data_IF_499235235792
#
_entry.id   IF_499235235792
#
_cell.length_a   1.000
_cell.length_b   1.000
_cell.length_c   1.000
_cell.angle_alpha   90.00
_cell.angle_beta   90.00
_cell.angle_gamma   90.00
#
_symmetry.space_group_name_H-M   'P 1'
#
loop_
_entity.id
_entity.type
_entity.pdbx_description
1 polymer ?
#
# COMPACT_ATOMS: atom_id res chain seq x y z
N UNK A 1 -17.63 -29.52 -14.98
CA UNK A 1 -17.54 -28.12 -14.94
C UNK A 1 -17.63 -27.45 -13.70
N UNK A 2 -17.32 -27.73 -12.36
CA UNK A 2 -17.12 -26.61 -11.26
C UNK A 2 -17.07 -25.22 -11.46
N UNK A 3 -18.03 -24.66 -11.77
CA UNK A 3 -17.58 -23.27 -11.81
C UNK A 3 -17.41 -22.84 -10.61
N UNK A 4 -16.79 -22.65 -9.56
CA UNK A 4 -16.35 -22.68 -8.45
C UNK A 4 -16.09 -20.98 -8.63
N UNK A 5 -17.04 -19.97 -7.89
CA UNK A 5 -16.72 -18.36 -8.41
C UNK A 5 -15.78 -18.07 -7.74
N UNK A 6 -14.49 -17.70 -8.36
CA UNK A 6 -13.08 -17.72 -8.30
C UNK A 6 -13.23 -16.61 -7.41
N UNK A 7 -13.44 -16.26 -5.75
CA UNK A 7 -13.25 -15.76 -5.09
C UNK A 7 -11.96 -14.29 -5.43
N UNK A 8 -12.32 -13.49 -6.25
CA UNK A 8 -11.15 -12.77 -6.71
C UNK A 8 -11.68 -11.75 -5.58
N UNK A 9 -10.59 -11.55 -4.83
CA UNK A 9 -9.80 -10.70 -3.90
C UNK A 9 -9.79 -9.25 -4.81
N UNK A 10 -10.27 -8.70 -4.28
CA UNK A 10 -10.57 -6.92 -5.05
C UNK A 10 -9.14 -6.77 -5.89
N UNK A 11 -8.55 -6.67 -7.12
CA UNK A 11 -7.47 -6.30 -7.29
C UNK A 11 -6.81 -4.91 -6.73
N UNK A 12 -6.48 -4.83 -5.13
CA UNK A 12 -6.06 -3.70 -4.51
C UNK A 12 -4.68 -2.90 -5.08
N UNK A 13 -4.85 -3.18 -6.25
CA UNK A 13 -3.88 -1.37 -6.68
C UNK A 13 -4.23 -0.61 -6.56
N UNK A 14 -3.38 0.24 -5.69
CA UNK A 14 -4.23 1.66 -5.38
C UNK A 14 -4.74 2.43 -6.47
N UNK A 15 -4.67 2.52 -7.93
CA UNK A 15 -5.07 2.80 -8.97
C UNK A 15 -6.27 2.29 -9.26
N UNK A 16 -6.31 1.06 -8.69
CA UNK A 16 -8.11 0.15 -9.02
C UNK A 16 -8.99 0.70 -8.15
N UNK A 17 -8.23 0.62 -6.52
CA UNK A 17 -9.05 1.49 -5.54
C UNK A 17 -9.44 2.44 -5.59
N UNK A 18 -9.16 3.70 -6.29
CA UNK A 18 -9.46 4.87 -6.53
C UNK A 18 -10.68 4.84 -7.39
N UNK A 19 -11.06 3.79 -8.30
CA UNK A 19 -12.41 3.77 -9.11
C UNK A 19 -13.44 2.41 -8.87
N UNK A 20 -13.21 2.24 -7.38
CA UNK A 20 -14.20 1.42 -6.63
C UNK A 20 -15.37 2.60 -5.84
N UNK A 21 -16.58 1.88 -6.20
CA UNK A 21 -17.32 2.63 -5.91
C UNK A 21 -17.65 2.07 -4.13
N UNK A 22 -17.63 3.14 -3.45
CA UNK A 22 -17.40 3.16 -1.77
C UNK A 22 -18.45 2.83 -1.27
N UNK A 23 -19.91 3.61 -1.72
CA UNK A 23 -21.13 2.94 -1.65
C UNK A 23 -21.48 1.19 -1.63
N UNK A 24 -20.92 0.58 -2.62
CA UNK A 24 -20.69 -0.88 -2.89
C UNK A 24 -20.58 -1.68 -1.78
N UNK A 25 -19.36 -0.97 -0.60
CA UNK A 25 -18.98 -1.55 0.55
C UNK A 25 -19.54 -1.46 1.97
N UNK A 26 -18.88 -2.58 2.90
CA UNK A 26 -19.73 -1.91 4.02
C UNK A 26 -18.70 -1.46 5.08
N UNK A 27 -19.57 -1.02 6.58
CA UNK A 27 -18.34 -0.34 7.05
C UNK A 27 -16.92 -1.06 7.87
N UNK A 28 -17.46 -2.33 7.93
CA UNK A 28 -15.87 -3.48 8.01
C UNK A 28 -15.05 -3.17 7.01
N UNK A 29 -15.85 -3.57 5.52
CA UNK A 29 -14.64 -4.00 4.13
C UNK A 29 -14.34 -2.25 4.20
N UNK A 30 -14.41 -1.09 4.40
CA UNK A 30 -13.86 0.32 4.67
C UNK A 30 -13.15 0.19 5.69
N UNK A 31 -13.44 0.01 6.71
CA UNK A 31 -12.41 -0.56 7.87
C UNK A 31 -10.97 -1.12 7.30
N UNK A 32 -11.26 -2.24 7.55
CA UNK A 32 -9.88 -3.28 6.84
C UNK A 32 -9.61 -2.46 5.09
N UNK A 33 -10.20 -1.84 4.79
CA UNK A 33 -8.90 -0.97 3.42
C UNK A 33 -8.17 0.15 4.03
N UNK A 34 -9.11 0.67 4.97
CA UNK A 34 -8.28 1.93 5.88
C UNK A 34 -6.87 0.98 6.58
N UNK A 35 -6.97 0.13 7.07
CA UNK A 35 -5.98 -0.39 8.08
C UNK A 35 -4.69 -1.07 6.68
N UNK A 36 -4.82 -1.61 5.51
CA UNK A 36 -4.62 -1.95 5.03
C UNK A 36 -3.56 -0.82 4.50
N UNK A 37 -4.26 0.52 3.79
CA UNK A 37 -3.70 1.54 3.20
C UNK A 37 -2.40 2.29 4.17
N UNK A 38 -3.10 2.58 5.78
CA UNK A 38 -2.15 3.07 6.60
C UNK A 38 -0.84 1.91 6.52
N UNK A 39 -0.91 0.77 6.52
CA UNK A 39 0.65 -0.24 6.90
C UNK A 39 1.42 0.05 5.59
N UNK A 40 0.49 0.25 4.35
CA UNK A 40 1.18 0.56 3.44
C UNK A 40 1.94 2.07 3.01
N UNK A 41 1.28 2.57 3.62
CA UNK A 41 1.81 4.26 3.79
C UNK A 41 3.64 3.83 4.87
N UNK A 42 2.70 3.48 5.96
CA UNK A 42 4.12 3.01 7.03
C UNK A 42 5.22 2.32 6.37
N UNK A 43 4.86 1.78 5.12
CA UNK A 43 6.08 0.82 4.77
C UNK A 43 6.47 1.54 3.59
N UNK A 44 6.46 2.62 3.16
CA UNK A 44 6.72 3.22 2.05
C UNK A 44 7.30 4.55 2.75
N UNK A 45 7.14 5.08 4.28
CA UNK A 45 7.84 6.07 4.50
C UNK A 45 8.93 5.48 5.36
N UNK A 46 9.15 4.53 5.85
CA UNK A 46 9.95 3.67 6.29
C UNK A 46 11.18 3.46 5.10
N UNK A 47 10.78 3.16 3.47
CA UNK A 47 11.52 2.69 2.91
C UNK A 47 12.06 4.07 2.56
N UNK A 48 11.68 4.99 2.01
CA UNK A 48 12.04 6.68 1.83
C UNK A 48 13.20 7.25 2.96
N UNK A 49 13.09 6.56 4.25
CA UNK A 49 13.70 7.51 4.97
C UNK A 49 14.79 6.27 5.19
N UNK A 50 14.50 4.83 4.75
CA UNK A 50 15.84 4.30 4.51
C UNK A 50 16.79 4.90 3.90
N UNK A 51 16.34 4.78 2.59
CA UNK A 51 16.85 5.33 1.32
C UNK A 51 17.69 6.92 1.70
N UNK A 52 16.87 7.67 2.50
CA UNK A 52 17.47 9.04 2.83
C UNK A 52 18.39 9.09 3.57
N UNK A 53 18.28 8.15 4.56
CA UNK A 53 19.59 8.13 5.64
C UNK A 53 20.78 7.35 4.98
N UNK A 54 20.76 6.60 4.06
CA UNK A 54 21.85 6.34 3.21
C UNK A 54 22.47 6.95 2.55
N UNK A 55 21.83 7.95 1.43
CA UNK A 55 22.49 9.05 1.02
C UNK A 55 23.11 10.34 1.83
N UNK A 56 22.52 10.48 2.88
CA UNK A 56 23.53 11.38 3.81
C UNK A 56 24.43 10.65 4.13
N UNK A 57 24.81 9.39 4.68
CA UNK A 57 25.55 9.09 5.14
C UNK A 57 26.70 8.75 4.14
N UNK A 58 26.29 8.08 2.43
CA UNK A 58 27.50 8.62 1.50
C UNK A 58 27.94 9.70 1.47
N UNK A 59 26.85 10.93 1.39
CA UNK A 59 27.12 12.09 1.45
C UNK A 59 28.62 12.88 2.06
N UNK A 60 28.50 12.26 3.74
CA UNK A 60 29.11 12.74 4.47
C UNK A 60 30.86 11.66 4.37
N UNK A 61 30.40 10.69 3.71
CA UNK A 61 32.03 9.61 2.81
C UNK A 61 32.83 10.13 1.84
N UNK A 62 31.99 11.11 1.25
CA UNK A 62 32.85 11.73 0.13
C UNK A 62 33.14 13.07 -0.01
N UNK A 63 32.62 13.71 1.51
CA UNK A 63 33.21 15.19 1.16
C UNK A 63 34.34 15.35 2.06
N UNK A 64 35.21 14.34 2.38
CA UNK A 64 36.85 14.45 2.87
C UNK A 64 37.66 14.83 1.94
#
# INVERSE_FOLDING_TARGET
>A
MDDEPLNEKPDMTLKYLAKQDLYALSVGDLDERIENLKAEISRCEAAKEDRGSTRDEAEKLFKF
#
